data_IF_271644959282
#
_entry.id   IF_271644959282
#
_cell.length_a   1.000
_cell.length_b   1.000
_cell.length_c   1.000
_cell.angle_alpha   90.00
_cell.angle_beta   90.00
_cell.angle_gamma   90.00
#
_symmetry.space_group_name_H-M   'P 1'
#
loop_
_entity.id
_entity.type
_entity.pdbx_description
1 polymer ?
#
# COMPACT_ATOMS: atom_id res chain seq x y z
N UNK A 1 48.37 -42.13 -2.34
CA UNK A 1 48.01 -40.49 -2.92
C UNK A 1 46.89 -41.30 -3.70
N UNK A 2 45.52 -39.77 -3.87
CA UNK A 2 45.13 -39.09 -3.12
C UNK A 2 43.44 -39.08 -3.07
N UNK A 3 42.18 -40.14 -3.04
CA UNK A 3 41.13 -40.02 -3.26
C UNK A 3 40.32 -39.22 -1.76
N UNK A 4 40.71 -38.96 -0.86
CA UNK A 4 39.81 -38.50 0.42
C UNK A 4 39.76 -37.15 -0.33
N UNK A 5 40.91 -36.29 -0.73
CA UNK A 5 40.71 -34.75 -0.75
C UNK A 5 39.92 -34.06 -2.14
N UNK A 6 39.94 -35.48 -3.30
CA UNK A 6 38.99 -35.21 -4.27
C UNK A 6 37.19 -34.88 -4.05
N UNK A 7 37.00 -35.93 -3.34
CA UNK A 7 35.97 -36.10 -2.36
C UNK A 7 35.10 -35.14 -1.98
N UNK A 8 36.08 -34.50 -0.91
CA UNK A 8 35.85 -32.88 -0.05
C UNK A 8 35.83 -31.77 -1.22
N UNK A 9 36.74 -31.59 -2.08
CA UNK A 9 36.84 -31.25 -3.04
C UNK A 9 35.29 -30.77 -3.74
N UNK A 10 34.54 -32.01 -4.21
CA UNK A 10 33.44 -32.00 -4.95
C UNK A 10 32.35 -31.62 -3.81
N UNK A 11 32.15 -31.79 -2.69
CA UNK A 11 31.55 -31.52 -1.92
C UNK A 11 31.10 -30.24 -1.63
N UNK A 12 32.65 -29.36 -1.40
CA UNK A 12 32.30 -28.23 -1.33
C UNK A 12 32.17 -27.10 -2.54
N UNK A 13 32.37 -27.76 -3.57
CA UNK A 13 31.51 -27.55 -4.79
C UNK A 13 30.15 -27.42 -4.80
N UNK A 14 29.56 -28.68 -4.49
CA UNK A 14 28.15 -28.73 -4.20
C UNK A 14 27.49 -28.24 -3.72
N UNK A 15 27.97 -27.57 -1.95
CA UNK A 15 27.49 -27.14 -0.85
C UNK A 15 27.48 -25.38 -1.69
N UNK A 16 28.66 -24.92 -1.93
CA UNK A 16 28.71 -23.47 -3.14
C UNK A 16 28.04 -23.56 -3.81
N UNK A 17 27.30 -24.62 -4.68
CA UNK A 17 26.14 -24.55 -5.60
C UNK A 17 25.15 -24.45 -5.03
N UNK A 18 24.59 -25.19 -4.19
CA UNK A 18 23.82 -25.29 -3.29
C UNK A 18 23.08 -23.69 -2.81
N UNK A 19 24.14 -23.01 -2.06
CA UNK A 19 23.76 -21.95 -1.63
C UNK A 19 23.67 -20.93 -2.24
N UNK A 20 24.47 -21.07 -3.91
CA UNK A 20 24.28 -20.07 -4.08
C UNK A 20 23.18 -19.71 -5.46
N UNK A 21 22.54 -21.16 -6.16
CA UNK A 21 21.56 -21.27 -6.90
C UNK A 21 20.01 -20.94 -5.71
N UNK A 22 20.29 -21.08 -4.97
CA UNK A 22 19.36 -20.92 -3.92
C UNK A 22 18.99 -19.28 -3.79
N UNK A 23 20.69 -18.76 -3.21
CA UNK A 23 20.57 -17.21 -3.38
C UNK A 23 19.84 -16.80 -4.52
N UNK A 24 19.95 -16.96 -5.82
CA UNK A 24 19.92 -16.39 -7.08
C UNK A 24 18.35 -16.24 -7.38
N UNK A 25 17.88 -17.69 -7.09
CA UNK A 25 16.30 -17.44 -7.57
C UNK A 25 15.41 -16.73 -6.21
N UNK A 26 16.13 -16.72 -4.60
CA UNK A 26 15.80 -15.45 -3.94
C UNK A 26 15.68 -13.95 -4.12
N UNK A 27 17.01 -13.88 -4.63
CA UNK A 27 17.48 -12.51 -4.79
C UNK A 27 16.61 -12.36 -5.93
N UNK A 28 16.90 -12.95 -7.10
CA UNK A 28 15.65 -12.50 -8.38
C UNK A 28 14.28 -12.10 -8.01
N UNK A 29 13.43 -12.85 -7.30
CA UNK A 29 12.46 -12.90 -6.63
C UNK A 29 12.29 -11.87 -5.39
N UNK A 30 13.31 -11.37 -4.97
CA UNK A 30 13.21 -10.32 -3.76
C UNK A 30 13.84 -8.72 -5.08
N UNK A 31 14.30 -9.26 -5.41
CA UNK A 31 14.73 -7.94 -6.34
C UNK A 31 13.82 -7.39 -7.24
N UNK A 32 12.93 -7.80 -7.81
CA UNK A 32 11.64 -7.93 -8.71
C UNK A 32 10.32 -7.37 -7.45
N UNK A 33 10.38 -7.98 -6.34
CA UNK A 33 9.78 -7.30 -5.29
C UNK A 33 9.99 -6.06 -4.57
N UNK A 34 11.46 -5.83 -4.64
CA UNK A 34 11.36 -4.58 -4.01
C UNK A 34 11.94 -3.47 -5.03
N UNK A 35 11.86 -3.85 -6.39
CA UNK A 35 11.46 -2.71 -7.34
C UNK A 35 10.12 -2.98 -7.85
N UNK A 36 8.77 -3.45 -8.19
CA UNK A 36 7.75 -3.54 -7.55
C UNK A 36 7.37 -2.87 -6.38
N UNK A 37 7.67 -3.06 -5.10
CA UNK A 37 7.61 -2.30 -3.91
C UNK A 37 8.20 -0.98 -3.81
N UNK A 38 9.33 -0.73 -4.27
CA UNK A 38 9.73 0.67 -4.19
C UNK A 38 9.13 1.32 -5.04
N UNK A 39 8.69 1.01 -5.97
CA UNK A 39 7.94 2.24 -6.80
C UNK A 39 6.29 2.05 -6.20
N UNK A 40 5.77 1.13 -5.68
CA UNK A 40 4.52 1.05 -4.97
C UNK A 40 4.67 1.89 -3.68
N UNK A 41 5.73 2.10 -2.93
CA UNK A 41 6.22 2.98 -1.97
C UNK A 41 6.39 4.62 -1.96
N UNK A 42 7.07 5.02 -3.45
CA UNK A 42 7.15 6.30 -3.67
C UNK A 42 5.74 6.67 -4.61
N UNK A 43 4.91 6.20 -5.06
CA UNK A 43 3.84 6.50 -5.62
C UNK A 43 2.61 6.69 -4.45
N UNK A 44 2.41 6.24 -3.05
CA UNK A 44 1.72 5.97 -1.91
C UNK A 44 2.40 7.13 -1.25
N UNK A 45 3.30 7.57 -1.35
CA UNK A 45 4.11 8.58 -0.49
C UNK A 45 3.64 10.02 -1.41
N UNK A 46 3.28 10.25 -2.86
CA UNK A 46 3.27 11.27 -3.45
C UNK A 46 1.34 10.94 -3.47
N UNK A 47 0.72 10.47 -3.25
CA UNK A 47 -0.69 10.92 -2.96
C UNK A 47 -0.80 11.19 -1.73
N UNK A 48 -0.49 10.51 -0.82
CA UNK A 48 -0.30 10.90 0.58
C UNK A 48 0.16 12.92 0.87
N UNK A 49 1.03 13.36 0.06
CA UNK A 49 1.52 14.45 0.25
C UNK A 49 0.40 15.15 -1.14
N UNK A 50 -0.03 15.08 -2.08
CA UNK A 50 -1.53 15.48 -2.45
C UNK A 50 -2.46 15.77 -1.72
N UNK A 51 -2.94 14.72 -0.99
CA UNK A 51 -3.88 14.86 -0.14
C UNK A 51 -3.75 15.78 1.21
N UNK A 52 -2.35 16.02 1.84
CA UNK A 52 -2.45 17.07 2.82
C UNK A 52 -2.00 18.38 1.91
N UNK A 53 -1.95 18.44 0.60
CA UNK A 53 -1.85 19.86 -0.19
C UNK A 53 -3.31 20.54 -0.37
N UNK A 54 -3.93 19.31 -0.95
CA UNK A 54 -5.52 19.89 -0.50
C UNK A 54 -6.13 20.10 0.68
N UNK A 55 -5.70 19.63 1.57
CA UNK A 55 -6.01 20.07 3.14
C UNK A 55 -5.82 21.23 3.17
N UNK A 56 -4.19 21.20 3.25
CA UNK A 56 -3.65 22.93 3.46
C UNK A 56 -4.44 23.94 2.69
N UNK A 57 -4.82 23.70 1.60
CA UNK A 57 -4.95 24.54 0.42
C UNK A 57 -6.76 25.18 0.88
N UNK A 58 -7.22 24.41 1.18
CA UNK A 58 -8.80 24.37 1.92
C UNK A 58 -8.64 25.15 2.90
N UNK A 59 -7.69 24.63 4.21
CA UNK A 59 -7.58 25.22 5.53
C UNK A 59 -6.84 26.65 5.24
N UNK A 60 -6.50 26.96 4.16
CA UNK A 60 -5.73 28.06 4.31
C UNK A 60 -6.79 28.95 3.70
N UNK A 61 -7.88 28.77 2.48
CA UNK A 61 -8.89 29.51 1.79
C UNK A 61 -10.20 29.63 2.78
N UNK A 62 -10.22 28.94 3.74
CA UNK A 62 -11.28 28.95 4.25
C UNK A 62 -11.29 29.90 5.74
N UNK A 63 -9.86 30.20 6.14
CA UNK A 63 -9.41 31.01 7.18
C UNK A 63 -8.61 32.24 7.07
N UNK A 64 -8.41 32.21 5.46
CA UNK A 64 -7.67 33.52 5.15
C UNK A 64 -6.18 33.48 5.61
N UNK A 65 -5.68 32.25 5.61
CA UNK A 65 -4.67 32.27 6.25
C UNK A 65 -3.19 33.02 5.17
N UNK A 66 -2.21 34.02 5.91
CA UNK A 66 -0.88 34.47 5.64
C UNK A 66 -0.13 33.42 4.99
N UNK A 67 0.87 33.57 4.45
CA UNK A 67 1.88 32.82 3.88
C UNK A 67 2.78 32.19 4.89
N UNK A 68 2.79 33.09 6.14
CA UNK A 68 3.62 32.46 7.47
C UNK A 68 2.94 31.72 7.87
N UNK A 69 1.42 31.87 8.32
CA UNK A 69 0.99 31.31 8.64
C UNK A 69 0.82 29.45 8.20
N UNK A 70 0.64 29.55 6.85
CA UNK A 70 0.44 28.35 5.58
C UNK A 70 1.63 27.81 6.14
N UNK A 71 2.61 28.42 6.00
CA UNK A 71 3.94 27.38 6.21
C UNK A 71 4.11 26.93 7.48
N UNK A 72 3.75 27.74 8.66
CA UNK A 72 3.65 26.79 10.00
C UNK A 72 2.64 25.87 10.27
N UNK A 73 1.55 25.96 9.77
CA UNK A 73 0.79 24.80 8.92
C UNK A 73 1.19 23.43 8.41
N UNK A 74 1.91 23.95 7.53
CA UNK A 74 2.71 23.11 6.41
C UNK A 74 3.31 21.68 7.79
N UNK A 75 4.16 22.68 8.39
CA UNK A 75 5.32 22.19 9.07
C UNK A 75 4.43 21.63 10.08
N UNK A 76 3.68 21.84 10.95
CA UNK A 76 2.58 21.26 12.04
C UNK A 76 2.22 19.48 11.29
N UNK A 77 1.96 19.87 10.08
CA UNK A 77 1.43 18.67 8.96
C UNK A 77 2.13 17.43 9.04
N UNK A 78 3.47 17.79 8.48
CA UNK A 78 4.63 17.36 8.12
C UNK A 78 5.18 17.03 9.65
N UNK A 79 5.18 17.12 9.97
CA UNK A 79 5.86 16.70 11.81
C UNK A 79 4.76 15.36 12.29
N UNK A 80 3.50 15.38 12.09
CA UNK A 80 2.85 14.16 12.17
C UNK A 80 2.24 13.36 10.88
N UNK A 81 2.77 13.59 9.95
CA UNK A 81 2.54 12.50 9.20
C UNK A 81 2.86 10.77 9.50
N UNK A 82 3.88 11.27 9.41
CA UNK A 82 4.00 9.42 10.22
C UNK A 82 3.50 8.76 11.09
N UNK A 83 2.79 9.23 12.00
CA UNK A 83 2.01 8.81 13.23
C UNK A 83 0.66 8.96 12.81
N UNK A 84 0.13 9.73 11.85
CA UNK A 84 -1.27 9.39 11.16
C UNK A 84 -0.93 8.11 10.48
N UNK A 85 -0.31 8.19 9.64
CA UNK A 85 -0.01 7.32 8.06
C UNK A 85 0.34 5.63 9.31
N UNK A 86 1.03 5.76 10.33
CA UNK A 86 0.96 4.17 10.89
C UNK A 86 -0.17 3.80 11.86
N UNK A 87 -0.81 5.10 12.52
CA UNK A 87 -2.71 4.50 12.62
C UNK A 87 -3.82 4.42 11.73
N UNK A 88 -3.51 4.66 10.77
CA UNK A 88 -4.67 4.59 9.56
C UNK A 88 -3.84 2.71 9.16
N UNK A 89 -2.66 2.72 8.55
CA UNK A 89 -2.52 1.33 8.77
C UNK A 89 -2.61 0.58 9.89
N UNK A 90 -2.79 0.67 11.22
CA UNK A 90 -3.13 -0.21 12.14
C UNK A 90 -4.76 -0.30 12.25
N UNK A 91 -5.62 1.11 12.00
CA UNK A 91 -6.96 0.89 11.92
C UNK A 91 -7.61 0.51 10.79
N UNK A 92 -7.29 0.76 9.50
CA UNK A 92 -7.74 0.48 8.41
C UNK A 92 -8.29 -1.05 8.23
N UNK A 93 -7.47 -1.92 8.63
CA UNK A 93 -7.57 -3.76 8.03
C UNK A 93 -9.43 -4.02 9.06
N UNK A 94 -9.33 -3.69 11.00
CA UNK A 94 -10.73 -3.48 11.34
C UNK A 94 -12.20 -2.47 10.59
N UNK A 95 -11.77 -1.70 10.14
CA UNK A 95 -12.37 -1.07 9.54
C UNK A 95 -12.91 -1.58 7.97
N UNK A 96 -12.14 -2.11 7.33
CA UNK A 96 -12.63 -3.05 6.66
C UNK A 96 -13.25 -4.20 6.34
N UNK A 97 -13.34 -4.65 7.85
CA UNK A 97 -13.49 -5.79 8.27
C UNK A 97 -15.42 -5.69 8.84
N UNK A 98 -15.76 -4.27 9.49
CA UNK A 98 -16.67 -4.08 9.95
C UNK A 98 -17.28 -3.90 8.64
N UNK A 99 -16.74 -3.33 7.73
CA UNK A 99 -17.45 -3.00 6.36
C UNK A 99 -17.61 -3.81 5.24
N UNK A 100 -17.54 -5.43 5.65
CA UNK A 100 -17.49 -6.64 5.04
C UNK A 100 -18.69 -6.95 5.84
N UNK A 101 -18.65 -7.06 7.26
CA UNK A 101 -19.96 -7.28 8.12
C UNK A 101 -21.02 -6.64 7.75
N UNK A 102 -20.79 -5.38 7.55
CA UNK A 102 -22.19 -4.64 7.20
C UNK A 102 -22.63 -4.50 6.26
N UNK A 103 -21.89 -4.94 5.22
CA UNK A 103 -22.30 -5.25 3.41
C UNK A 103 -23.03 -6.74 3.62
N UNK A 104 -22.97 -7.56 4.40
CA UNK A 104 -23.26 -8.96 4.74
C UNK A 104 -24.95 -8.73 5.40
N UNK A 105 -24.87 -8.13 6.35
CA UNK A 105 -26.33 -8.05 7.32
C UNK A 105 -26.82 -7.13 6.47
N UNK A 106 -26.64 -6.08 5.12
CA UNK A 106 -27.90 -5.59 4.76
C UNK A 106 -28.17 -6.55 3.52
N UNK A 107 -27.41 -7.55 2.70
CA UNK A 107 -27.59 -8.47 2.13
C UNK A 107 -28.87 -9.50 2.27
N UNK A 108 -28.90 -9.92 3.99
CA UNK A 108 -29.48 -10.75 4.66
C UNK A 108 -30.27 -10.46 4.67
N UNK A 109 -31.35 -8.66 4.51
CA UNK A 109 -32.72 -8.35 4.59
C UNK A 109 -33.32 -7.64 3.19
N UNK A 110 -32.50 -8.08 1.87
CA UNK A 110 -32.82 -7.45 0.49
C UNK A 110 -33.75 -8.72 0.03
N UNK A 111 -35.03 -8.34 -0.73
CA UNK A 111 -35.28 -9.34 -1.63
C UNK A 111 -34.02 -9.65 -3.44
N UNK A 112 -34.46 -10.74 -3.85
CA UNK A 112 -33.52 -11.10 -5.44
C UNK A 112 -33.28 -10.02 -6.07
N UNK A 113 -34.47 -9.15 -5.97
CA UNK A 113 -34.10 -7.92 -6.83
C UNK A 113 -33.43 -6.71 -6.42
N UNK A 114 -33.40 -6.35 -5.03
CA UNK A 114 -33.05 -5.49 -4.59
C UNK A 114 -31.36 -5.63 -4.11
N UNK A 115 -31.24 -6.99 -4.04
CA UNK A 115 -29.72 -7.72 -4.16
C UNK A 115 -28.98 -6.83 -5.17
N UNK A 116 -29.67 -7.53 -6.51
CA UNK A 116 -28.65 -7.22 -7.73
C UNK A 116 -29.05 -6.05 -7.54
N UNK A 117 -29.81 -4.82 -6.99
CA UNK A 117 -29.15 -3.37 -7.17
C UNK A 117 -28.26 -2.49 -6.73
N UNK A 118 -28.01 -3.56 -5.19
CA UNK A 118 -27.27 -3.67 -4.03
C UNK A 118 -26.11 -3.69 -4.62
N UNK A 119 -25.45 -5.05 -5.10
CA UNK A 119 -24.62 -4.91 -5.82
C UNK A 119 -24.24 -4.32 -7.11
N UNK A 120 -25.17 -3.59 -7.56
CA UNK A 120 -24.75 -2.70 -8.44
C UNK A 120 -24.15 -1.44 -8.10
N UNK A 121 -24.82 -0.95 -7.38
CA UNK A 121 -24.42 0.34 -6.38
C UNK A 121 -23.10 -0.13 -5.33
N UNK A 122 -22.52 -1.22 -5.14
CA UNK A 122 -21.35 -2.19 -4.23
C UNK A 122 -20.20 -1.48 -5.38
N UNK A 123 -20.34 -2.19 -6.61
CA UNK A 123 -19.35 -2.45 -7.93
C UNK A 123 -19.01 -0.81 -8.25
N UNK A 124 -20.34 -0.02 -8.79
CA UNK A 124 -19.88 1.71 -9.45
C UNK A 124 -19.33 2.31 -7.74
N UNK A 125 -19.36 1.75 -6.71
CA UNK A 125 -18.63 2.92 -5.56
C UNK A 125 -17.02 1.72 -5.65
N UNK A 126 -16.89 0.67 -5.68
CA UNK A 126 -15.41 0.08 -5.80
C UNK A 126 -15.21 0.89 -6.82
N UNK A 127 -15.87 0.98 -8.18
CA UNK A 127 -14.82 1.39 -9.46
C UNK A 127 -14.54 2.63 -9.29
N UNK A 128 -15.05 3.69 -8.53
CA UNK A 128 -15.02 4.86 -8.80
C UNK A 128 -13.83 5.11 -7.71
N UNK A 129 -13.81 4.08 -6.93
CA UNK A 129 -12.76 4.08 -5.86
C UNK A 129 -11.40 3.71 -6.88
N UNK A 130 -11.14 2.95 -7.67
CA UNK A 130 -10.15 2.55 -8.61
C UNK A 130 -10.14 3.61 -9.50
N UNK A 131 -11.04 4.10 -10.24
CA UNK A 131 -10.94 4.88 -11.12
C UNK A 131 -10.12 6.29 -10.47
N UNK A 132 -10.50 6.58 -9.18
CA UNK A 132 -9.72 7.80 -8.54
C UNK A 132 -8.54 7.51 -8.50
N UNK A 133 -8.16 6.10 -8.08
CA UNK A 133 -6.80 5.84 -8.08
C UNK A 133 -6.05 5.53 -9.21
N UNK A 134 -6.47 5.71 -10.48
CA UNK A 134 -6.06 5.52 -11.68
C UNK A 134 -5.54 6.86 -12.64
N UNK A 135 -6.79 7.57 -12.30
CA UNK A 135 -6.55 9.33 -12.54
C UNK A 135 -5.94 9.74 -11.53
N UNK A 136 -5.54 9.24 -10.40
CA UNK A 136 -4.61 9.74 -9.51
C UNK A 136 -2.75 9.29 -10.42
N UNK A 137 -2.54 8.64 -11.38
CA UNK A 137 -1.86 7.82 -11.83
C UNK A 137 -1.62 8.27 -13.11
N UNK A 138 -2.32 9.10 -13.67
CA UNK A 138 -1.75 9.54 -15.23
C UNK A 138 -1.43 11.24 -15.13
#
# INVERSE_FOLDING_TARGET
MNGKSKIWAAALLGVALVLGGVSGAALDRALLRDSASAESRDRDRDRDRDRRGRYLDWLAAELDLTEDQRSQVESIIERHREQVSALWRETRPRFEELKQQLRSEIRDLLTEEQLEAYEALLRKSDERRHDKKENDKS
#
